data_IF_484598374657
#
_entry.id   IF_484598374657
#
_cell.length_a   1.000
_cell.length_b   1.000
_cell.length_c   1.000
_cell.angle_alpha   90.00
_cell.angle_beta   90.00
_cell.angle_gamma   90.00
#
_symmetry.space_group_name_H-M   'P 1'
#
loop_
_entity.id
_entity.type
_entity.pdbx_description
1 polymer ?
#
# COMPACT_ATOMS: atom_id res chain seq x y z
N UNK A 1 -26.24 8.02 13.60
CA UNK A 1 -25.60 8.75 12.73
C UNK A 1 -25.00 7.50 11.98
N UNK A 2 -25.18 7.91 10.66
CA UNK A 2 -25.03 6.78 9.61
C UNK A 2 -23.27 6.72 9.17
N UNK A 3 -23.02 5.24 8.83
CA UNK A 3 -21.72 5.77 8.51
C UNK A 3 -21.10 5.02 7.34
N UNK A 4 -20.66 5.31 6.30
CA UNK A 4 -20.42 4.76 4.72
C UNK A 4 -18.91 4.10 4.88
N UNK A 5 -18.79 2.68 5.38
CA UNK A 5 -17.69 1.85 4.65
C UNK A 5 -17.09 1.46 3.35
N UNK A 6 -16.01 1.26 2.72
CA UNK A 6 -15.71 1.13 1.42
C UNK A 6 -14.65 0.32 1.61
N UNK A 7 -14.23 -0.27 0.58
CA UNK A 7 -12.47 -0.92 0.42
C UNK A 7 -12.41 -0.64 -1.35
N UNK A 8 -11.13 -0.43 -1.39
CA UNK A 8 -10.48 0.01 -2.69
C UNK A 8 -9.87 -0.64 -2.71
N UNK A 9 -9.36 -1.34 -4.20
CA UNK A 9 -7.95 -1.70 -4.52
C UNK A 9 -7.66 -1.48 -6.10
N UNK A 10 -6.77 -1.89 -6.82
CA UNK A 10 -6.42 -2.12 -7.74
C UNK A 10 -5.81 -3.42 -8.48
N UNK A 11 -6.42 -3.75 -9.63
CA UNK A 11 -6.12 -5.01 -9.59
C UNK A 11 -6.02 -5.27 -11.26
N UNK A 12 -5.12 -6.28 -11.56
CA UNK A 12 -5.14 -6.65 -13.04
C UNK A 12 -5.06 -7.81 -13.41
N UNK A 13 -6.17 -8.13 -14.70
CA UNK A 13 -6.65 -9.90 -14.70
C UNK A 13 -6.64 -10.45 -13.62
N UNK A 14 -7.56 -10.04 -12.63
CA UNK A 14 -8.47 -10.51 -12.08
C UNK A 14 -7.44 -10.65 -10.50
N UNK A 15 -6.36 -10.14 -10.61
CA UNK A 15 -4.98 -10.27 -9.32
C UNK A 15 -4.89 -8.87 -9.06
N UNK A 16 -5.28 -8.70 -7.47
CA UNK A 16 -5.34 -7.36 -6.72
C UNK A 16 -3.44 -7.24 -6.79
N UNK A 17 -3.71 -5.67 -7.15
CA UNK A 17 -1.71 -5.36 -7.51
C UNK A 17 -1.82 -4.61 -6.03
N UNK A 18 -2.85 -3.38 -6.06
CA UNK A 18 -2.37 -2.88 -4.13
C UNK A 18 -3.88 -2.60 -3.83
N UNK A 19 -3.81 -2.62 -2.68
CA UNK A 19 -5.09 -1.83 -1.61
C UNK A 19 -4.27 -1.60 -0.04
N UNK A 20 -5.66 -1.44 0.28
CA UNK A 20 -5.04 -0.70 1.78
C UNK A 20 -3.80 -1.50 2.42
N UNK A 21 -3.90 -2.95 2.67
CA UNK A 21 -2.77 -3.74 3.43
C UNK A 21 -1.54 -3.35 3.06
N UNK A 22 -1.62 -3.16 1.56
CA UNK A 22 -0.23 -2.88 0.80
C UNK A 22 0.51 -1.79 0.42
N UNK A 23 -0.78 -0.93 0.40
CA UNK A 23 0.01 0.55 0.65
C UNK A 23 0.20 1.07 1.96
N UNK A 24 -0.20 0.27 3.00
CA UNK A 24 0.61 0.76 3.97
C UNK A 24 1.80 0.06 4.22
N UNK A 25 1.71 -1.18 4.12
CA UNK A 25 3.54 -1.81 4.02
C UNK A 25 4.55 -0.51 2.94
N UNK A 26 4.09 -0.37 2.14
CA UNK A 26 4.66 0.48 0.90
C UNK A 26 4.79 1.85 1.40
N UNK A 27 4.16 2.34 2.56
CA UNK A 27 4.16 3.53 3.21
C UNK A 27 5.06 3.58 4.51
N UNK A 28 5.34 2.46 5.45
CA UNK A 28 5.97 2.19 6.25
C UNK A 28 7.91 1.92 5.53
N UNK A 29 7.51 1.43 4.47
CA UNK A 29 9.12 0.68 4.28
C UNK A 29 9.61 2.17 3.76
N UNK A 30 9.33 3.30 3.27
CA UNK A 30 9.40 4.43 2.77
C UNK A 30 9.72 4.76 4.38
N UNK A 31 9.35 5.12 5.38
CA UNK A 31 9.56 5.77 6.47
C UNK A 31 10.64 5.22 7.11
N UNK A 32 11.10 3.45 7.31
CA UNK A 32 11.50 3.33 7.85
C UNK A 32 12.88 2.33 7.43
N UNK A 33 12.98 2.46 6.26
CA UNK A 33 14.07 2.09 5.68
C UNK A 33 14.24 0.55 5.67
N UNK A 34 13.40 -0.46 6.13
CA UNK A 34 13.53 -1.68 6.13
C UNK A 34 12.14 -2.69 6.52
N UNK A 35 11.67 -3.71 5.20
CA UNK A 35 10.59 -4.31 5.21
C UNK A 35 10.24 -5.31 6.70
N UNK A 36 11.32 -5.87 7.11
CA UNK A 36 11.45 -6.16 8.34
C UNK A 36 10.59 -5.43 9.65
N UNK A 37 10.85 -4.07 9.70
CA UNK A 37 10.60 -2.81 10.74
C UNK A 37 9.23 -2.79 10.25
N UNK A 38 9.04 -2.66 9.00
CA UNK A 38 7.58 -2.27 8.27
C UNK A 38 6.92 -3.06 8.37
N UNK A 39 7.00 -4.64 8.07
CA UNK A 39 5.83 -5.77 8.79
C UNK A 39 5.44 -5.75 9.99
N UNK A 40 6.65 -5.47 10.90
CA UNK A 40 5.73 -5.61 12.40
C UNK A 40 5.30 -4.29 13.04
N UNK A 41 5.29 -3.16 12.17
CA UNK A 41 4.80 -1.85 12.96
C UNK A 41 3.12 -2.04 12.01
N UNK A 42 3.15 -2.46 11.06
CA UNK A 42 1.84 -2.99 10.60
C UNK A 42 0.79 -4.19 11.16
N UNK A 43 1.35 -5.03 11.67
CA UNK A 43 0.99 -6.23 12.60
C UNK A 43 0.95 -7.68 11.51
N UNK A 44 1.74 -7.45 10.22
CA UNK A 44 1.86 -8.37 9.53
C UNK A 44 3.21 -9.47 9.64
N UNK A 45 3.34 -10.72 9.27
CA UNK A 45 4.61 -11.57 9.02
C UNK A 45 5.87 -10.78 8.11
N UNK A 46 6.87 -10.87 8.43
CA UNK A 46 7.89 -11.15 7.80
C UNK A 46 7.67 -11.10 6.16
N UNK A 47 7.74 -12.66 6.35
CA UNK A 47 7.03 -13.57 5.08
C UNK A 47 5.52 -12.86 4.42
N UNK A 48 4.78 -12.27 4.89
CA UNK A 48 3.67 -12.00 4.35
C UNK A 48 4.19 -10.72 3.64
N UNK A 49 4.93 -9.91 4.33
CA UNK A 49 5.59 -8.26 3.64
C UNK A 49 6.20 -9.07 2.39
N UNK A 50 7.21 -10.06 1.95
CA UNK A 50 7.51 -10.74 1.47
C UNK A 50 6.80 -10.92 0.17
N UNK A 51 5.52 -11.33 0.23
CA UNK A 51 4.68 -12.70 -0.34
C UNK A 51 3.85 -10.86 -1.13
N UNK A 52 3.40 -10.19 -0.53
CA UNK A 52 2.34 -8.80 -0.85
C UNK A 52 3.63 -8.15 -1.85
N UNK A 53 5.12 -7.77 -1.38
CA UNK A 53 6.26 -7.06 -2.52
C UNK A 53 6.26 -8.10 -4.14
N UNK A 54 6.28 -9.20 -3.42
CA UNK A 54 6.79 -10.64 -5.04
C UNK A 54 5.29 -10.43 -5.40
N UNK A 55 4.18 -10.51 -5.12
CA UNK A 55 2.90 -10.47 -5.76
C UNK A 55 2.48 -8.92 -6.66
N UNK A 56 3.39 -8.11 -5.81
CA UNK A 56 3.00 -6.26 -6.30
C UNK A 56 4.00 -6.46 -7.80
N UNK A 57 5.02 -6.89 -7.78
CA UNK A 57 6.46 -6.58 -8.57
C UNK A 57 5.76 -7.29 -9.95
N UNK A 58 5.43 -8.96 -9.56
CA UNK A 58 4.92 -9.72 -10.96
C UNK A 58 3.79 -8.93 -11.70
N UNK A 59 2.97 -8.38 -10.90
CA UNK A 59 1.46 -8.10 -11.34
C UNK A 59 1.63 -6.90 -12.09
N UNK A 60 2.94 -6.02 -11.71
CA UNK A 60 2.69 -4.76 -12.09
C UNK A 60 3.91 -4.41 -12.92
N UNK A 61 4.46 -5.64 -12.94
CA UNK A 61 5.67 -6.02 -14.35
C UNK A 61 7.06 -5.22 -14.03
N UNK A 62 7.07 -4.57 -12.66
CA UNK A 62 8.52 -3.94 -12.65
C UNK A 62 8.82 -3.88 -11.29
N UNK A 63 9.49 -3.58 -10.28
CA UNK A 63 10.37 -3.50 -9.26
C UNK A 63 10.23 -2.41 -8.87
N UNK A 64 9.33 -2.58 -7.74
CA UNK A 64 8.58 -2.16 -6.79
C UNK A 64 9.40 -1.33 -5.46
N UNK A 65 10.04 -2.28 -4.75
CA UNK A 65 11.02 -1.67 -3.54
C UNK A 65 12.31 -2.83 -4.31
N UNK A 66 13.54 -1.86 -3.90
CA UNK A 66 14.38 -2.43 -3.80
C UNK A 66 15.50 -2.38 -2.30
N UNK A 67 15.69 -3.57 -2.08
CA UNK A 67 16.65 -4.10 -0.68
C UNK A 67 18.08 -4.46 -1.07
N UNK A 68 18.83 -3.54 -0.45
CA UNK A 68 20.00 -4.32 -0.12
C UNK A 68 20.18 -5.19 0.77
N UNK A 69 21.05 -6.21 0.54
CA UNK A 69 21.27 -7.54 1.50
C UNK A 69 22.66 -7.04 2.00
N UNK A 70 22.81 -6.90 3.75
CA UNK A 70 23.70 -6.55 4.24
C UNK A 70 25.12 -6.15 4.47
N UNK A 71 25.91 -5.40 4.87
CA UNK A 71 27.09 -4.94 4.82
C UNK A 71 27.04 -4.38 6.16
N UNK A 72 28.23 -4.38 6.21
CA UNK A 72 29.08 -3.56 8.01
C UNK A 72 28.08 -2.38 8.09
N UNK A 73 26.43 -2.24 8.78
CA UNK A 73 25.27 -1.08 8.81
C UNK A 73 23.81 -1.60 8.45
N UNK A 74 23.91 -2.91 8.08
CA UNK A 74 22.19 -3.42 7.79
C UNK A 74 21.97 -3.12 7.03
N UNK A 75 21.55 -4.11 5.87
CA UNK A 75 20.38 -3.76 5.02
C UNK A 75 19.49 -2.94 4.44
N UNK A 76 19.05 -2.25 3.58
CA UNK A 76 18.06 -1.44 3.94
C UNK A 76 17.52 -1.94 2.45
N UNK A 77 15.95 -0.99 2.84
CA UNK A 77 15.17 -1.12 1.82
C UNK A 77 14.18 0.52 1.47
N UNK A 78 14.05 0.62 0.03
CA UNK A 78 13.40 1.60 0.10
C UNK A 78 12.39 1.73 -1.46
N UNK A 79 11.36 2.22 -0.95
CA UNK A 79 10.53 2.54 -3.00
C UNK A 79 11.90 2.55 -4.07
N UNK A 80 11.47 1.76 -5.37
CA UNK A 80 11.67 2.73 -6.48
C UNK A 80 10.58 3.66 -6.74
N UNK A 81 11.13 4.26 -8.11
CA UNK A 81 10.40 5.32 -8.68
C UNK A 81 8.60 4.64 -9.39
N UNK A 82 8.71 3.50 -9.81
CA UNK A 82 7.85 2.91 -9.96
C UNK A 82 7.35 2.65 -8.87
N UNK A 83 7.71 2.03 -7.32
CA UNK A 83 6.71 1.85 -6.47
C UNK A 83 6.54 3.60 -5.43
N UNK A 84 6.86 4.27 -5.62
CA UNK A 84 6.24 5.64 -5.38
C UNK A 84 5.17 6.00 -6.37
N UNK A 85 5.20 5.54 -7.89
CA UNK A 85 4.05 6.05 -8.67
C UNK A 85 3.06 4.83 -8.33
N UNK A 86 3.34 4.10 -8.37
CA UNK A 86 2.38 3.19 -8.06
C UNK A 86 1.50 3.46 -6.42
N UNK A 87 2.29 4.10 -5.69
CA UNK A 87 1.65 4.47 -4.31
C UNK A 87 0.65 5.82 -4.61
N UNK A 88 1.50 6.69 -5.05
CA UNK A 88 0.98 7.93 -5.87
C UNK A 88 -0.66 7.83 -6.47
N UNK A 89 -0.51 6.92 -7.54
CA UNK A 89 -1.61 6.59 -8.08
C UNK A 89 -2.83 5.94 -6.95
N UNK A 90 -2.54 4.81 -6.40
CA UNK A 90 -3.22 4.84 -5.18
C UNK A 90 -3.80 6.05 -4.32
N UNK A 91 -2.97 6.54 -4.06
CA UNK A 91 -3.53 7.46 -2.83
C UNK A 91 -4.41 8.64 -3.64
N UNK A 92 -4.53 9.15 -5.18
CA UNK A 92 -5.49 9.84 -5.89
C UNK A 92 -6.73 8.95 -6.13
N UNK A 93 -7.20 7.41 -6.08
CA UNK A 93 -7.78 6.70 -6.20
C UNK A 93 -9.01 6.66 -4.59
N UNK A 94 -8.22 6.47 -3.84
CA UNK A 94 -8.60 6.59 -2.37
C UNK A 94 -9.24 8.06 -1.70
N UNK A 95 -8.43 9.19 -2.58
CA UNK A 95 -8.91 10.34 -1.88
C UNK A 95 -10.19 10.69 -2.72
N UNK A 96 -10.84 10.32 -4.17
CA UNK A 96 -12.05 10.47 -4.80
C UNK A 96 -12.65 9.26 -3.70
N UNK A 97 -12.45 8.30 -3.54
CA UNK A 97 -13.58 7.60 -2.91
C UNK A 97 -13.82 8.26 -1.30
N UNK A 98 -13.01 8.86 -1.07
CA UNK A 98 -13.48 9.48 0.47
C UNK A 98 -14.17 10.66 0.33
N UNK A 99 -14.15 11.42 -0.76
CA UNK A 99 -15.10 12.84 -1.03
C UNK A 99 -16.63 11.78 -1.55
N UNK A 100 -16.17 10.80 -1.93
CA UNK A 100 -17.76 10.10 -2.17
C UNK A 100 -18.77 9.89 -1.03
N UNK A 101 -17.57 8.84 -0.75
CA UNK A 101 -18.16 8.86 1.18
C UNK A 101 -18.26 9.88 2.05
N UNK A 102 -18.14 11.16 1.89
CA UNK A 102 -18.47 12.19 2.61
C UNK A 102 -19.88 12.90 1.73
N UNK A 103 -20.04 13.04 0.60
CA UNK A 103 -21.03 13.37 0.14
C UNK A 103 -22.16 12.30 0.44
N UNK A 104 -22.33 10.78 0.54
CA UNK A 104 -22.82 9.57 1.01
C UNK A 104 -23.33 9.98 2.31
N UNK A 105 -22.56 10.20 3.38
CA UNK A 105 -22.73 10.58 4.62
C UNK A 105 -23.61 11.63 4.77
N UNK A 106 -23.34 12.70 4.00
CA UNK A 106 -23.88 14.17 4.13
C UNK A 106 -25.47 13.65 3.68
N UNK A 107 -25.48 13.18 2.60
CA UNK A 107 -26.69 12.91 2.21
C UNK A 107 -27.50 11.94 3.27
N UNK A 108 -27.02 10.77 3.57
CA UNK A 108 -27.94 10.15 4.80
C UNK A 108 -28.19 11.22 6.12
N UNK A 109 -27.26 12.17 6.67
CA UNK A 109 -27.35 12.88 7.71
C UNK A 109 -28.46 13.84 8.02
N UNK A 110 -29.35 14.15 6.28
CA UNK A 110 -30.38 15.04 6.05
C UNK A 110 -31.33 14.83 7.06
N UNK A 111 -31.19 15.52 8.18
CA UNK A 111 -32.14 16.63 8.71
C UNK A 111 -31.09 17.92 8.83
#
# INVERSE_FOLDING_TARGET
>A
MFEVKYKVWIEKDGEIIIGLGRDELLREIEKTGSIKKSAENIGISYRKALYYIDAMEKRYGKKIVESVRGGYGGGGSKLTEEGKKLLKEFEKVVKEFEKAKENAEKGLNLE
#
